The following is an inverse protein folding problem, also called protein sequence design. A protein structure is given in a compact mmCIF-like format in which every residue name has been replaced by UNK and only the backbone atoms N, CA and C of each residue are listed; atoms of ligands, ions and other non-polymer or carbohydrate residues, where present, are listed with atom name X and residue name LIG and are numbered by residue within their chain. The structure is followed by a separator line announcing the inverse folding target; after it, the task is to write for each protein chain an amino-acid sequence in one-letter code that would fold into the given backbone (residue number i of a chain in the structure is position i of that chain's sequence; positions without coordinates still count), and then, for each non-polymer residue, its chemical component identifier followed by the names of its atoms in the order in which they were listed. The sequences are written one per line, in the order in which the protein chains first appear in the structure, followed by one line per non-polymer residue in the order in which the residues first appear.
data_IF_442189648184
#
_entry.id   IF_442189648184
#
_cell.length_a   1.000
_cell.length_b   1.000
_cell.length_c   1.000
_cell.angle_alpha   90.00
_cell.angle_beta   90.00
_cell.angle_gamma   90.00
#
_symmetry.space_group_name_H-M   'P 1'
#
loop_
_entity.id
_entity.type
_entity.pdbx_description
1 polymer ?
#
# COMPACT_ATOMS: atom_id res chain seq x y z
N UNK A 1 -18.12 -6.82 1.91
CA UNK A 1 -16.35 -7.52 1.99
C UNK A 1 -16.21 -8.42 2.66
N UNK A 2 -15.91 -9.70 2.08
CA UNK A 2 -15.63 -10.63 2.86
C UNK A 2 -14.17 -10.51 3.13
N UNK A 3 -14.21 -10.01 4.55
CA UNK A 3 -12.26 -10.22 5.22
C UNK A 3 -11.87 -11.84 4.82
N UNK A 4 -10.84 -12.03 4.45
CA UNK A 4 -10.05 -13.09 4.56
C UNK A 4 -9.62 -13.41 5.98
N UNK A 5 -9.64 -14.86 6.08
CA UNK A 5 -8.75 -15.04 7.45
C UNK A 5 -7.63 -14.73 8.09
N UNK A 6 -6.99 -14.55 8.81
CA UNK A 6 -5.20 -14.26 9.37
C UNK A 6 -4.49 -15.34 7.92
N UNK A 7 -3.58 -15.14 7.00
CA UNK A 7 -3.20 -16.37 6.49
C UNK A 7 -2.90 -16.09 5.05
N UNK A 8 -4.32 -16.04 4.17
CA UNK A 8 -4.57 -15.83 3.13
C UNK A 8 -4.36 -14.08 2.66
N UNK A 9 -3.77 -13.49 2.63
CA UNK A 9 -3.88 -11.76 2.45
C UNK A 9 -2.97 -11.73 0.97
N UNK A 10 -3.11 -10.96 0.78
CA UNK A 10 -1.86 -10.67 -0.64
C UNK A 10 -0.67 -10.57 0.22
N UNK A 11 0.47 -11.18 -0.48
CA UNK A 11 1.87 -11.01 -0.19
C UNK A 11 3.04 -10.39 -1.06
N UNK A 12 2.79 -10.36 -2.24
CA UNK A 12 3.43 -9.76 -3.50
C UNK A 12 3.14 -8.77 -4.14
N UNK A 13 3.36 -7.71 -4.85
CA UNK A 13 2.92 -6.33 -5.37
C UNK A 13 1.94 -6.55 -6.55
N UNK A 14 1.95 -8.00 -7.30
CA UNK A 14 1.05 -7.75 -8.24
C UNK A 14 -0.09 -8.47 -7.33
N UNK A 15 -0.10 -8.81 -6.11
CA UNK A 15 -1.40 -9.46 -6.04
C UNK A 15 -2.31 -8.41 -5.13
N UNK A 16 -1.41 -7.19 -4.40
CA UNK A 16 -2.55 -6.18 -4.15
C UNK A 16 -2.58 -5.32 -5.22
N UNK A 17 -1.79 -5.35 -6.21
CA UNK A 17 -2.00 -4.15 -8.06
C UNK A 17 -3.34 -4.84 -8.49
N UNK A 18 -3.47 -6.39 -8.48
CA UNK A 18 -4.93 -7.07 -8.91
C UNK A 18 -6.03 -6.85 -7.93
N UNK A 19 -5.62 -6.72 -6.42
CA UNK A 19 -6.80 -6.35 -5.90
C UNK A 19 -7.52 -4.67 -5.94
N UNK A 20 -6.89 -3.85 -5.96
CA UNK A 20 -6.86 -2.44 -6.15
C UNK A 20 -7.48 -2.15 -7.54
N UNK A 21 -7.07 -2.75 -8.43
CA UNK A 21 -7.59 -3.02 -9.59
C UNK A 21 -8.94 -3.53 -9.65
N UNK A 22 -9.65 -4.42 -9.51
CA UNK A 22 -10.49 -5.11 -9.27
C UNK A 22 -11.48 -4.09 -8.27
N UNK A 23 -11.20 -3.46 -7.16
CA UNK A 23 -12.61 -2.59 -6.42
C UNK A 23 -13.19 -1.75 -7.55
N UNK A 24 -14.67 -1.95 -6.49
CA UNK A 24 -15.76 -1.36 -6.92
C UNK A 24 -15.60 -0.08 -6.74
N UNK A 25 -14.29 0.72 -7.06
CA UNK A 25 -14.55 2.54 -6.94
C UNK A 25 -13.98 3.04 -8.22
N UNK A 26 -13.77 4.69 -7.84
CA UNK A 26 -13.97 5.63 -8.97
C UNK A 26 -12.93 5.48 -9.98
N UNK A 27 -12.37 5.19 -10.73
CA UNK A 27 -11.31 5.54 -11.89
C UNK A 27 -10.39 6.02 -11.43
N UNK A 28 -10.47 7.44 -11.11
CA UNK A 28 -9.23 8.33 -10.48
C UNK A 28 -9.27 7.25 -8.94
N UNK A 29 -10.27 6.75 -8.06
CA UNK A 29 -9.61 6.29 -6.50
C UNK A 29 -8.79 5.33 -6.86
N UNK A 30 -8.95 3.99 -7.84
CA UNK A 30 -8.02 2.81 -8.66
C UNK A 30 -6.50 3.62 -9.30
N UNK A 31 -6.67 4.56 -9.55
CA UNK A 31 -5.32 5.38 -10.47
C UNK A 31 -4.59 6.03 -9.10
N UNK A 32 -5.05 6.51 -7.88
CA UNK A 32 -4.31 7.35 -6.81
C UNK A 32 -3.61 5.74 -5.75
N UNK A 33 -4.85 4.77 -6.01
CA UNK A 33 -4.40 3.94 -5.36
C UNK A 33 -3.44 3.30 -5.19
N UNK A 34 -3.27 3.17 -6.55
CA UNK A 34 -1.92 2.13 -7.47
C UNK A 34 -1.17 2.89 -7.92
N UNK A 35 -0.87 4.37 -7.35
CA UNK A 35 0.13 5.23 -7.33
C UNK A 35 0.92 4.84 -6.01
N UNK A 36 0.15 5.01 -5.07
CA UNK A 36 0.42 5.05 -3.83
C UNK A 36 1.08 3.60 -3.86
N UNK A 37 0.69 2.13 -3.70
CA UNK A 37 0.99 0.91 -3.91
C UNK A 37 2.53 0.90 -4.72
N UNK A 38 2.37 1.99 -5.73
CA UNK A 38 3.88 1.78 -6.87
C UNK A 38 4.89 2.47 -5.77
N UNK A 39 4.63 3.59 -5.62
CA UNK A 39 5.72 4.19 -4.46
C UNK A 39 5.99 3.35 -3.48
N UNK A 40 5.54 2.41 -2.50
CA UNK A 40 5.58 1.70 -1.45
C UNK A 40 6.25 0.62 -1.79
N UNK A 41 6.06 -0.52 -3.14
CA UNK A 41 6.61 -1.21 -3.75
C UNK A 41 8.24 -0.66 -4.13
N UNK A 42 8.05 0.55 -5.12
CA UNK A 42 9.51 0.69 -5.50
C UNK A 42 10.50 1.08 -4.28
N UNK A 43 9.97 1.71 -2.86
CA UNK A 43 10.73 1.49 -1.86
C UNK A 43 11.30 0.67 -0.84
N UNK A 44 10.24 -0.48 -1.02
CA UNK A 44 10.31 -1.90 -0.73
C UNK A 44 11.90 -2.65 -1.45
N UNK A 45 11.19 -2.42 -2.97
CA UNK A 45 12.40 -3.02 -4.31
C UNK A 45 13.86 -2.77 -3.73
N UNK A 46 14.17 -1.45 -3.22
CA UNK A 46 15.22 -0.77 -3.24
C UNK A 46 15.55 -1.02 -2.13
N UNK A 47 15.23 -1.36 -0.83
CA UNK A 47 15.31 -1.93 0.41
C UNK A 47 16.21 -3.04 0.49
N UNK A 48 14.87 -3.88 -0.47
CA UNK A 48 15.14 -5.93 -0.61
C UNK A 48 16.27 -6.05 -1.98
N UNK A 49 16.71 -5.04 -2.89
CA UNK A 49 17.06 -5.42 -4.34
C UNK A 49 16.88 -6.40 -4.99
N UNK A 50 15.46 -6.40 -4.90
CA UNK A 50 14.85 -6.79 -5.92
C UNK A 50 14.09 -6.10 -6.72
N UNK A 51 13.66 -6.82 -8.41
CA UNK A 51 12.40 -5.98 -9.50
C UNK A 51 11.33 -5.98 -8.36
N UNK A 52 10.53 -4.51 -8.75
CA UNK A 52 9.36 -4.39 -8.12
C UNK A 52 7.73 -5.62 -8.06
N UNK A 53 8.07 -6.54 -9.36
CA UNK A 53 6.86 -7.37 -9.81
C UNK A 53 7.30 -8.69 -8.44
N UNK A 54 8.65 -8.87 -8.22
CA UNK A 54 9.30 -9.71 -7.27
C UNK A 54 8.99 -9.16 -5.96
N UNK A 55 8.45 -8.09 -5.39
CA UNK A 55 8.71 -7.71 -4.55
C UNK A 55 7.16 -8.73 -3.29
N UNK A 56 7.88 -8.89 -2.52
CA UNK A 56 7.28 -9.59 -1.21
C UNK A 56 7.25 -8.07 0.11
N UNK A 57 6.28 -8.01 0.11
CA UNK A 57 6.36 -7.04 1.09
C UNK A 57 6.16 -7.83 2.52
N UNK A 58 7.11 -7.43 3.68
CA UNK A 58 7.10 -7.97 4.91
C UNK A 58 6.48 -6.80 6.26
N UNK A 59 6.15 -5.66 5.85
CA UNK A 59 5.62 -5.17 7.07
C UNK A 59 4.05 -3.94 6.67
N UNK A 60 4.06 -4.30 5.64
CA UNK A 60 2.60 -4.15 4.91
C UNK A 60 1.71 -5.13 4.25
N UNK A 61 2.33 -6.55 4.53
CA UNK A 61 1.87 -7.97 3.99
C UNK A 61 0.08 -8.20 4.74
N UNK A 62 -0.74 -7.47 4.40
CA UNK A 62 -2.00 -8.43 4.75
C UNK A 62 -2.95 -7.15 3.95
N UNK A 63 -4.00 -7.71 4.17
CA UNK A 63 -5.31 -7.06 3.47
C UNK A 63 -5.90 -5.68 4.04
N UNK A 64 -5.32 -5.82 5.47
CA UNK A 64 -5.61 -4.17 5.46
C UNK A 64 -5.24 -3.03 5.41
N UNK A 65 -3.81 -3.21 4.69
CA UNK A 65 -2.65 -2.37 3.64
C UNK A 65 -3.66 -2.29 2.47
N UNK A 66 -4.50 -2.89 1.97
CA UNK A 66 -5.07 -2.86 0.49
C UNK A 66 -6.19 -1.75 1.40
N UNK A 67 -6.60 -1.92 2.36
CA UNK A 67 -7.73 -1.17 2.54
C UNK A 67 -7.44 0.21 3.07
N UNK A 68 -5.90 0.38 3.80
CA UNK A 68 -5.60 1.87 4.17
C UNK A 68 -5.24 2.44 2.45
N UNK A 69 -4.80 1.76 1.49
CA UNK A 69 -4.48 2.40 0.49
C UNK A 69 -5.57 3.02 0.06
N UNK A 70 -6.67 2.64 -0.38
CA UNK A 70 -7.84 2.37 -1.44
C UNK A 70 -8.59 3.76 -0.56
N UNK A 71 -8.40 3.49 0.95
CA UNK A 71 -9.77 4.39 1.57
C UNK A 71 -8.31 5.67 1.45
N UNK A 72 -7.15 5.93 1.82
CA UNK A 72 -6.35 6.77 1.61
C UNK A 72 -6.84 7.67 0.19
N UNK A 73 -6.57 6.84 -1.01
CA UNK A 73 -6.90 7.26 -1.96
C UNK A 73 -8.54 8.00 -2.15
N UNK A 74 -9.24 7.51 -1.81
CA UNK A 74 -10.47 7.80 -1.59
C UNK A 74 -10.75 8.88 -1.40
N UNK A 75 -10.41 9.02 -0.13
CA UNK A 75 -10.37 10.91 0.49
C UNK A 75 -9.62 11.86 -0.13
N UNK A 76 -8.62 11.64 -0.86
CA UNK A 76 -7.54 12.90 -1.87
C UNK A 76 -8.52 12.74 -2.55
N UNK A 77 -9.58 11.46 -3.16
CA UNK A 77 -10.06 12.22 -4.87
C UNK A 77 -11.00 12.86 -4.43
N UNK A 78 -11.99 12.24 -3.34
CA UNK A 78 -13.16 12.86 -3.02
C UNK A 78 -13.11 14.19 -2.42
N UNK A 79 -12.20 14.41 -1.65
CA UNK A 79 -12.19 16.15 -0.75
C UNK A 79 -11.53 16.75 -1.92
N UNK A 80 -10.72 16.94 -2.68
CA UNK A 80 -9.91 16.99 -4.17
C UNK A 80 -8.59 17.76 -3.27
N UNK A 81 -8.08 17.00 -2.60
CA UNK A 81 -6.52 17.06 -1.61
C UNK A 81 -5.28 17.77 -2.96
N UNK A 82 -5.29 19.09 -2.86
CA UNK A 82 -4.49 19.27 -3.73
C UNK A 82 -2.56 18.96 -3.28
N UNK A 83 -2.46 18.94 -1.55
CA UNK A 83 -1.51 18.30 -0.95
C UNK A 83 -1.60 18.15 0.17
N UNK A 84 -0.77 17.42 1.16
CA UNK A 84 -0.61 17.16 2.44
C UNK A 84 0.57 16.70 2.67
N UNK A 85 0.90 17.22 3.86
CA UNK A 85 2.29 17.44 4.81
C UNK A 85 2.06 16.63 6.14
N UNK A 86 3.18 15.73 6.78
CA UNK A 86 3.18 14.90 7.81
C UNK A 86 4.72 15.52 8.79
N UNK A 87 4.59 15.56 9.71
CA UNK A 87 5.88 15.74 10.70
C UNK A 87 6.65 14.57 10.42
N UNK A 88 8.09 14.77 10.72
CA UNK A 88 9.28 13.27 10.76
C UNK A 88 8.37 12.50 11.54
N UNK A 89 8.94 11.18 10.81
CA UNK A 89 8.12 9.84 11.70
C UNK A 89 8.81 9.63 12.87
N UNK A 90 8.34 9.15 13.90
CA UNK A 90 9.23 8.96 15.01
C UNK A 90 10.14 7.40 14.91
N UNK A 91 11.33 7.78 14.49
CA UNK A 91 12.19 6.77 14.29
C UNK A 91 12.63 5.58 15.57
N UNK A 92 11.83 4.23 15.69
CA UNK A 92 12.63 3.38 16.60
C UNK A 92 13.67 3.61 16.83
N UNK A 93 14.40 3.44 17.84
CA UNK A 93 15.89 3.16 18.04
C UNK A 93 15.96 1.88 19.28
N UNK A 94 16.96 1.09 19.15
CA UNK A 94 17.33 -0.30 19.81
C UNK A 94 18.79 -0.61 19.78
N UNK A 95 19.30 -1.33 21.35
CA UNK A 95 20.24 -1.46 21.29
C UNK A 95 20.38 -3.09 21.39
N UNK A 96 21.08 -3.67 20.80
CA UNK A 96 21.06 -5.37 20.58
C UNK A 96 22.01 -5.27 21.59
N UNK A 97 22.29 -5.89 23.08
CA UNK A 97 23.12 -6.27 24.20
C UNK A 97 23.89 -7.62 23.44
#
# INVERSE_FOLDING_TARGET
LAFPSNGDGPRHYPDFLALLQASPTDAGVVARATDILRRLGLAEAKVHGVALEKVHFHEIADWDSVVDILLSALVIERLDIGSASASALPLGSGRVA
#
